data_IF_800258132746
#
_entry.id   IF_800258132746
#
_cell.length_a   1.000
_cell.length_b   1.000
_cell.length_c   1.000
_cell.angle_alpha   90.00
_cell.angle_beta   90.00
_cell.angle_gamma   90.00
#
_symmetry.space_group_name_H-M   'P 1'
#
loop_
_entity.id
_entity.type
_entity.pdbx_description
1 polymer ?
#
# COMPACT_ATOMS: atom_id res chain seq x y z
N UNK A 1 -10.41 -18.58 -31.00
CA UNK A 1 -9.29 -18.20 -29.71
C UNK A 1 -9.46 -16.73 -29.49
N UNK A 2 -9.76 -16.27 -28.44
CA UNK A 2 -10.29 -14.67 -28.03
C UNK A 2 -9.05 -14.29 -27.20
N UNK A 3 -8.53 -13.21 -27.37
CA UNK A 3 -7.40 -12.72 -26.40
C UNK A 3 -8.42 -11.76 -25.68
N UNK A 4 -7.87 -11.94 -24.03
CA UNK A 4 -8.83 -10.76 -23.21
C UNK A 4 -7.63 -9.85 -23.40
N UNK A 5 -8.30 -8.61 -23.60
CA UNK A 5 -7.35 -7.49 -23.46
C UNK A 5 -7.60 -6.87 -22.06
N UNK A 6 -6.45 -6.82 -21.10
CA UNK A 6 -7.02 -5.92 -20.15
C UNK A 6 -7.05 -4.75 -20.44
N UNK A 7 -8.07 -3.74 -20.36
CA UNK A 7 -8.15 -2.41 -19.94
C UNK A 7 -7.57 -1.62 -18.78
N UNK A 8 -6.58 -2.04 -18.28
CA UNK A 8 -6.46 -1.82 -17.04
C UNK A 8 -5.72 0.28 -16.96
N UNK A 9 -6.62 0.97 -17.36
CA UNK A 9 -6.33 2.05 -16.83
C UNK A 9 -7.34 3.09 -16.37
N UNK A 10 -8.38 2.62 -14.91
CA UNK A 10 -8.86 3.30 -14.10
C UNK A 10 -7.88 3.94 -12.77
N UNK A 11 -7.46 5.50 -13.31
CA UNK A 11 -7.14 5.83 -12.47
C UNK A 11 -7.82 6.52 -11.17
N UNK A 12 -7.80 5.64 -9.74
CA UNK A 12 -8.50 6.09 -8.67
C UNK A 12 -8.59 7.50 -8.15
N UNK A 13 -7.84 7.73 -8.66
CA UNK A 13 -7.38 9.41 -8.19
C UNK A 13 -7.94 10.09 -8.57
N UNK A 14 -9.05 10.08 -9.78
CA UNK A 14 -10.18 11.03 -10.06
C UNK A 14 -11.73 10.86 -8.86
N UNK A 15 -11.83 9.92 -8.18
CA UNK A 15 -12.32 10.03 -7.70
C UNK A 15 -12.12 10.16 -5.77
N UNK A 16 -10.95 10.23 -5.37
CA UNK A 16 -10.70 10.72 -3.88
C UNK A 16 -10.82 12.29 -4.04
N UNK A 17 -11.15 13.05 -2.90
CA UNK A 17 -11.55 14.05 -2.86
C UNK A 17 -9.82 14.72 -2.18
N UNK A 18 -9.68 16.22 -2.21
CA UNK A 18 -8.19 16.13 -2.22
C UNK A 18 -7.83 16.36 -0.49
N UNK A 19 -8.74 16.10 0.44
CA UNK A 19 -8.63 15.79 2.17
C UNK A 19 -8.70 14.17 2.30
N UNK A 20 -8.27 13.63 3.18
CA UNK A 20 -8.17 11.83 3.06
C UNK A 20 -9.46 11.71 4.40
N UNK A 21 -11.20 11.81 4.15
CA UNK A 21 -12.17 11.81 5.06
C UNK A 21 -12.40 10.18 5.49
N UNK A 22 -10.92 9.18 4.45
CA UNK A 22 -10.94 8.03 5.27
C UNK A 22 -9.60 7.73 5.84
N UNK A 23 -9.13 8.72 6.15
CA UNK A 23 -7.51 8.11 7.62
C UNK A 23 -6.94 7.51 6.91
N UNK A 24 -7.05 7.39 5.77
CA UNK A 24 -5.53 6.22 5.15
C UNK A 24 -4.71 6.58 5.30
N UNK A 25 -4.33 7.20 5.51
CA UNK A 25 -2.55 8.32 6.01
C UNK A 25 -2.44 7.42 7.19
N UNK A 26 -3.09 7.75 8.16
CA UNK A 26 -2.94 6.94 9.27
C UNK A 26 -3.08 5.72 9.50
N UNK A 27 -3.39 5.07 8.49
CA UNK A 27 -3.38 3.51 8.84
C UNK A 27 -2.13 3.00 8.61
N UNK A 28 -0.98 3.29 8.30
CA UNK A 28 0.44 2.87 8.05
C UNK A 28 0.77 2.17 10.01
N UNK A 29 0.83 0.91 10.65
CA UNK A 29 1.86 0.94 11.81
C UNK A 29 2.99 0.71 11.56
N UNK A 30 3.38 0.88 10.75
CA UNK A 30 5.16 1.40 10.35
C UNK A 30 5.21 2.28 9.43
N UNK A 31 5.97 2.86 9.13
CA UNK A 31 6.72 3.87 8.93
C UNK A 31 8.34 3.75 8.91
N UNK A 32 9.30 3.08 7.76
CA UNK A 32 10.32 2.85 7.88
C UNK A 32 11.10 3.17 6.50
N UNK A 33 12.38 3.19 6.00
CA UNK A 33 13.25 3.47 5.12
C UNK A 33 13.10 2.56 4.32
N UNK A 34 13.52 2.66 3.01
CA UNK A 34 13.84 1.72 2.08
C UNK A 34 14.41 0.42 2.42
N UNK A 35 15.33 0.89 3.17
CA UNK A 35 16.92 -0.35 3.72
C UNK A 35 16.25 -1.39 4.47
N UNK A 36 15.08 -0.93 4.81
CA UNK A 36 14.46 -1.82 5.94
C UNK A 36 13.43 -2.64 5.48
N UNK A 37 13.30 -2.37 4.02
CA UNK A 37 11.90 -3.44 3.42
C UNK A 37 11.99 -4.86 3.29
N UNK A 38 13.49 -5.26 3.28
CA UNK A 38 13.22 -6.74 3.57
C UNK A 38 12.54 -7.54 4.62
N UNK A 39 13.18 -6.60 5.74
CA UNK A 39 12.71 -7.53 7.18
C UNK A 39 11.17 -6.78 6.94
N UNK A 40 10.83 -5.80 6.56
CA UNK A 40 9.47 -5.14 6.86
C UNK A 40 8.49 -6.04 5.98
N UNK A 41 9.11 -6.58 4.81
CA UNK A 41 8.19 -7.90 4.23
C UNK A 41 7.97 -9.23 4.85
N UNK A 42 9.07 -9.05 5.53
CA UNK A 42 9.03 -10.66 6.61
C UNK A 42 8.06 -11.05 7.54
N UNK A 43 7.94 -9.66 8.21
CA UNK A 43 7.39 -9.26 9.01
C UNK A 43 5.70 -9.16 8.84
N UNK A 44 5.50 -8.46 7.60
CA UNK A 44 4.45 -8.56 6.74
C UNK A 44 3.61 -9.73 6.71
N UNK A 45 4.19 -10.79 6.06
CA UNK A 45 3.73 -11.70 5.55
C UNK A 45 3.73 -12.85 6.66
N UNK A 46 4.00 -12.34 8.15
CA UNK A 46 4.34 -12.99 8.84
C UNK A 46 3.05 -12.87 9.97
N UNK A 47 2.42 -11.73 9.93
CA UNK A 47 1.78 -10.92 10.53
C UNK A 47 2.22 -10.53 11.98
N UNK A 48 3.71 -10.71 12.21
CA UNK A 48 4.35 -10.23 13.13
C UNK A 48 4.39 -8.56 13.43
N UNK A 49 4.54 -8.20 14.76
CA UNK A 49 4.88 -6.94 15.28
C UNK A 49 3.55 -6.31 15.14
N UNK A 50 2.31 -6.43 15.23
CA UNK A 50 1.60 -5.75 14.34
C UNK A 50 1.33 -5.22 12.81
N UNK A 51 1.66 -6.22 12.29
CA UNK A 51 2.17 -5.16 10.66
C UNK A 51 0.76 -5.58 10.34
N UNK A 52 -0.14 -4.44 10.04
CA UNK A 52 -1.26 -4.62 9.12
C UNK A 52 -1.22 -3.46 7.99
N UNK A 53 -0.33 -1.99 8.11
CA UNK A 53 -0.09 -1.50 6.72
C UNK A 53 1.59 -0.81 6.82
N UNK A 54 2.38 -1.17 5.81
CA UNK A 54 3.69 -0.80 6.39
C UNK A 54 4.08 0.49 5.27
N UNK A 55 5.07 1.48 5.25
CA UNK A 55 4.96 2.51 4.20
C UNK A 55 6.53 2.54 4.59
N UNK A 56 7.11 2.24 3.34
CA UNK A 56 8.37 2.66 2.51
C UNK A 56 8.87 4.26 2.50
N UNK A 57 9.81 4.17 3.07
CA UNK A 57 10.11 6.21 2.85
C UNK A 57 11.23 5.90 1.82
N UNK A 58 11.48 6.49 0.67
CA UNK A 58 12.86 6.33 0.22
C UNK A 58 14.14 7.04 1.05
#
# INVERSE_FOLDING_TARGET
>A
MRAVTWQGKRKVTSFLPDADPLGLDTFAAHELPLDHAPHAYENFQKMEDGAVKIVLKP
#
